data_IF_384207254676
#
_entry.id   IF_384207254676
#
_cell.length_a   1.000
_cell.length_b   1.000
_cell.length_c   1.000
_cell.angle_alpha   90.00
_cell.angle_beta   90.00
_cell.angle_gamma   90.00
#
_symmetry.space_group_name_H-M   'P 1'
#
loop_
_entity.id
_entity.type
_entity.pdbx_description
1 polymer ?
#
# COMPACT_ATOMS: atom_id res chain seq x y z
N UNK A 1 21.42 25.34 -10.74
CA UNK A 1 21.36 24.13 -11.33
C UNK A 1 20.30 23.61 -10.91
N UNK A 2 19.23 23.21 -11.86
CA UNK A 2 17.84 22.53 -11.87
C UNK A 2 18.99 21.20 -12.31
N UNK A 3 18.91 20.23 -11.61
CA UNK A 3 19.78 18.61 -12.59
C UNK A 3 18.81 18.65 -14.03
N UNK A 4 19.19 18.99 -15.14
CA UNK A 4 18.44 18.30 -16.12
C UNK A 4 18.54 16.65 -16.25
N UNK A 5 17.43 16.72 -16.12
CA UNK A 5 17.60 14.93 -16.17
C UNK A 5 17.62 14.02 -17.64
N UNK A 6 18.17 13.16 -18.21
CA UNK A 6 18.26 13.14 -19.56
C UNK A 6 16.91 12.34 -19.88
N UNK A 7 16.79 12.65 -21.35
CA UNK A 7 15.62 12.27 -21.73
C UNK A 7 15.17 10.54 -21.30
N UNK A 8 16.21 9.67 -21.83
CA UNK A 8 15.95 8.18 -21.11
C UNK A 8 15.69 8.42 -19.56
N UNK A 9 16.16 9.11 -18.50
CA UNK A 9 16.11 8.69 -17.13
C UNK A 9 14.50 9.26 -16.95
N UNK A 10 14.13 10.52 -17.89
CA UNK A 10 12.61 10.89 -17.55
C UNK A 10 11.43 9.93 -17.86
N UNK A 11 11.99 8.94 -19.16
CA UNK A 11 11.51 7.96 -20.06
C UNK A 11 11.07 6.74 -18.81
N UNK A 12 12.06 6.25 -17.81
CA UNK A 12 12.12 5.21 -17.08
C UNK A 12 11.79 5.34 -15.74
N UNK A 13 11.76 6.28 -15.38
CA UNK A 13 11.02 7.55 -14.15
C UNK A 13 9.65 6.80 -14.07
N UNK A 14 9.12 6.90 -15.05
CA UNK A 14 7.26 6.43 -15.63
C UNK A 14 6.93 5.20 -14.55
N UNK A 15 7.61 4.21 -15.19
CA UNK A 15 7.47 2.65 -14.87
C UNK A 15 8.05 2.33 -12.92
N UNK A 16 8.64 3.42 -12.84
CA UNK A 16 9.09 3.60 -11.29
C UNK A 16 7.62 3.62 -10.30
N UNK A 17 6.51 4.11 -10.36
CA UNK A 17 6.00 3.78 -9.75
C UNK A 17 4.68 3.29 -9.59
N UNK A 18 4.24 2.70 -11.01
CA UNK A 18 3.37 0.91 -11.32
C UNK A 18 4.12 -0.41 -11.00
N UNK A 19 5.48 -0.58 -11.15
CA UNK A 19 5.97 -1.44 -10.34
C UNK A 19 6.07 -1.32 -8.63
N UNK A 20 6.46 -0.49 -8.41
CA UNK A 20 6.09 -0.09 -6.98
C UNK A 20 5.06 -0.57 -6.62
N UNK A 21 3.63 0.06 -6.98
CA UNK A 21 2.16 -0.35 -7.12
C UNK A 21 2.01 -1.75 -6.70
N UNK A 22 2.14 -3.04 -8.22
CA UNK A 22 2.60 -4.20 -8.36
C UNK A 22 3.30 -4.79 -7.11
N UNK A 23 4.23 -4.09 -6.15
CA UNK A 23 5.18 -4.55 -5.32
C UNK A 23 3.95 -4.72 -4.35
N UNK A 24 3.34 -3.49 -3.94
CA UNK A 24 2.39 -3.26 -2.87
C UNK A 24 1.26 -3.91 -3.34
N UNK A 25 0.87 -4.16 -4.01
CA UNK A 25 -0.51 -5.44 -4.21
C UNK A 25 -0.12 -6.79 -3.24
N UNK A 26 1.11 -6.89 -3.68
CA UNK A 26 1.11 -9.03 -3.53
C UNK A 26 1.67 -8.54 -1.71
N UNK A 27 2.68 -7.41 -1.30
CA UNK A 27 2.45 -7.25 -0.26
C UNK A 27 1.36 -6.76 0.87
N UNK A 28 0.02 -6.63 0.25
CA UNK A 28 -1.30 -6.08 0.68
C UNK A 28 -1.82 -7.30 1.01
N UNK A 29 -1.77 -8.45 0.08
CA UNK A 29 -2.35 -9.73 0.13
C UNK A 29 -1.52 -10.60 1.30
N UNK A 30 0.01 -9.92 1.04
CA UNK A 30 0.59 -11.15 2.27
C UNK A 30 0.12 -10.82 3.71
N UNK A 31 0.14 -9.01 3.51
CA UNK A 31 -0.39 -8.42 5.20
C UNK A 31 -1.85 -9.15 5.58
N UNK A 32 -2.87 -9.18 4.45
CA UNK A 32 -3.74 -9.77 4.57
C UNK A 32 -3.97 -11.10 4.99
N UNK A 33 -3.20 -11.98 4.69
CA UNK A 33 -3.16 -12.81 5.52
C UNK A 33 -2.40 -13.26 6.42
N UNK A 34 -1.50 -12.88 6.80
CA UNK A 34 -0.90 -12.92 8.20
C UNK A 34 -1.87 -12.11 9.10
N UNK A 35 -2.17 -11.01 8.71
CA UNK A 35 -3.71 -10.65 9.71
C UNK A 35 -4.82 -11.75 9.48
N UNK A 36 -5.05 -12.45 8.91
CA UNK A 36 -6.00 -13.33 9.11
C UNK A 36 -5.75 -14.55 9.99
N UNK A 37 -4.42 -14.89 9.81
CA UNK A 37 -3.36 -15.96 10.53
C UNK A 37 -3.54 -15.53 12.02
N UNK A 38 -3.08 -14.08 12.34
CA UNK A 38 -3.44 -13.40 14.01
C UNK A 38 -5.20 -13.61 13.98
N UNK A 39 -5.78 -13.19 13.14
CA UNK A 39 -7.28 -13.44 13.98
C UNK A 39 -7.32 -14.93 14.32
N UNK A 40 -7.00 -16.19 13.20
CA UNK A 40 -7.08 -17.55 13.75
C UNK A 40 -6.60 -17.95 15.29
N UNK A 41 -5.61 -17.59 15.22
CA UNK A 41 -4.23 -17.75 16.19
C UNK A 41 -5.25 -17.04 17.83
N UNK A 42 -5.74 -16.17 17.43
CA UNK A 42 -6.13 -15.56 18.67
C UNK A 42 -7.43 -16.31 19.23
N UNK A 43 -8.05 -16.75 18.08
CA UNK A 43 -9.47 -17.69 18.30
C UNK A 43 -9.39 -19.31 18.33
N UNK A 44 -8.00 -20.19 18.20
CA UNK A 44 -7.39 -21.09 18.32
C UNK A 44 -7.64 -22.08 19.44
N UNK A 45 -7.83 -23.20 19.82
CA UNK A 45 -7.33 -23.37 21.63
C UNK A 45 -6.78 -24.57 21.42
N UNK A 46 -6.14 -25.42 22.28
CA UNK A 46 -5.58 -26.71 22.51
C UNK A 46 -4.03 -26.54 21.61
N UNK A 47 -3.97 -27.79 21.31
CA UNK A 47 -2.44 -27.76 19.76
C UNK A 47 -2.89 -26.93 18.89
N UNK A 48 -3.74 -26.72 18.07
CA UNK A 48 -4.19 -25.97 17.00
C UNK A 48 -2.88 -24.32 17.58
N UNK A 49 -3.22 -23.99 18.93
CA UNK A 49 -3.16 -22.34 19.40
C UNK A 49 -1.60 -22.89 19.60
N UNK A 50 -1.17 -23.91 20.08
CA UNK A 50 0.71 -24.00 20.43
C UNK A 50 1.48 -24.00 19.20
N UNK A 51 0.53 -24.89 18.03
CA UNK A 51 1.30 -24.69 16.48
C UNK A 51 1.18 -23.24 15.86
N UNK A 52 0.07 -22.52 15.99
CA UNK A 52 -0.26 -20.88 15.37
C UNK A 52 0.66 -20.22 16.22
N UNK A 53 0.98 -19.89 17.18
CA UNK A 53 1.70 -19.31 18.14
C UNK A 53 3.26 -19.14 17.30
N UNK A 54 3.72 -20.72 17.16
CA UNK A 54 5.30 -20.92 16.56
C UNK A 54 5.25 -20.20 15.14
N UNK A 55 4.37 -19.92 14.66
CA UNK A 55 4.18 -18.66 12.82
C UNK A 55 4.48 -17.37 13.43
N UNK A 56 4.24 -16.93 14.88
CA UNK A 56 5.05 -15.30 15.34
C UNK A 56 3.99 -14.63 14.16
N UNK A 57 3.02 -14.72 13.61
CA UNK A 57 1.97 -14.11 12.50
C UNK A 57 1.91 -12.29 13.31
N UNK A 58 1.72 -11.72 14.51
CA UNK A 58 1.72 -10.68 15.36
C UNK A 58 3.03 -9.75 14.40
N UNK A 59 3.96 -10.50 14.81
CA UNK A 59 5.37 -9.88 14.34
C UNK A 59 5.61 -9.88 13.26
N UNK A 60 5.40 -10.49 12.41
CA UNK A 60 5.06 -10.42 10.54
C UNK A 60 4.38 -9.58 9.97
N UNK A 61 3.01 -9.61 10.52
CA UNK A 61 2.15 -8.48 10.36
C UNK A 61 2.78 -7.37 10.48
N UNK A 62 2.74 -7.02 11.57
CA UNK A 62 3.34 -5.59 12.31
C UNK A 62 4.47 -4.90 11.14
N UNK A 63 5.61 -5.79 10.88
CA UNK A 63 6.82 -5.63 10.38
C UNK A 63 6.32 -5.27 8.77
N UNK A 64 5.25 -6.19 8.01
CA UNK A 64 4.75 -6.03 6.87
C UNK A 64 4.13 -4.59 6.29
N UNK A 65 3.25 -4.81 7.33
CA UNK A 65 2.52 -3.26 7.50
C UNK A 65 3.37 -1.65 7.88
N UNK A 66 4.40 -2.15 8.98
CA UNK A 66 5.53 -1.05 8.48
C UNK A 66 6.21 -0.60 7.58
N UNK A 67 6.54 -2.00 6.61
CA UNK A 67 7.21 -1.76 5.31
C UNK A 67 6.24 -1.10 4.26
N UNK A 68 5.42 -1.38 4.40
CA UNK A 68 3.99 -0.90 3.48
C UNK A 68 3.52 0.66 3.44
N UNK A 69 3.51 0.82 4.96
CA UNK A 69 3.16 2.25 5.39
C UNK A 69 4.01 3.13 4.57
N UNK A 70 5.63 2.99 4.98
CA UNK A 70 6.70 3.60 3.90
C UNK A 70 6.73 3.32 3.07
N UNK A 71 6.53 2.61 2.36
CA UNK A 71 6.51 2.71 0.55
C UNK A 71 5.17 2.84 0.03
N UNK A 72 4.15 3.37 0.12
CA UNK A 72 2.93 3.65 0.25
C UNK A 72 3.11 4.95 -0.09
N UNK A 73 3.35 5.81 1.55
CA UNK A 73 3.86 7.31 1.39
C UNK A 73 5.19 7.46 0.64
N UNK A 74 6.20 6.93 0.12
CA UNK A 74 7.03 7.17 -0.44
C UNK A 74 6.71 7.08 -2.07
N UNK A 75 5.92 5.79 -2.84
CA UNK A 75 5.34 5.87 -3.75
C UNK A 75 4.34 6.94 -4.47
N UNK A 76 3.47 7.64 -3.13
CA UNK A 76 2.93 8.69 -3.67
C UNK A 76 3.47 9.75 -3.66
N UNK A 77 4.46 9.66 -2.73
CA UNK A 77 5.46 11.31 -2.87
C UNK A 77 5.84 11.52 -4.58
N UNK A 78 7.14 9.95 -4.67
CA UNK A 78 7.59 10.00 -6.01
C UNK A 78 6.34 9.64 -6.91
N UNK A 79 5.37 9.20 -7.34
CA UNK A 79 4.84 9.02 -8.31
C UNK A 79 4.22 10.79 -8.75
N UNK A 80 4.06 11.28 -7.93
CA UNK A 80 3.41 12.83 -7.99
C UNK A 80 4.96 13.58 -8.00
N UNK A 81 6.13 13.54 -7.71
CA UNK A 81 7.51 14.07 -8.04
C UNK A 81 7.50 13.81 -9.26
N UNK A 82 7.31 12.29 -9.94
CA UNK A 82 8.30 11.95 -11.31
C UNK A 82 7.00 12.52 -12.47
N UNK A 83 5.53 12.61 -12.29
CA UNK A 83 4.51 13.26 -12.13
C UNK A 83 4.87 14.92 -13.16
N UNK A 84 5.45 15.50 -11.81
CA UNK A 84 5.92 16.58 -12.10
C UNK A 84 6.42 17.16 -13.07
N UNK A 85 7.93 16.33 -12.92
CA UNK A 85 9.33 17.16 -13.31
C UNK A 85 9.05 16.63 -14.95
N UNK A 86 8.07 15.43 -14.85
CA UNK A 86 8.01 15.31 -16.92
C UNK A 86 6.92 16.17 -17.35
N UNK A 87 6.20 16.82 -16.87
CA UNK A 87 5.28 17.31 -17.34
C UNK A 87 4.60 18.88 -16.73
N UNK A 88 5.62 19.30 -15.93
CA UNK A 88 5.53 20.72 -15.34
C UNK A 88 4.38 21.02 -14.43
N UNK A 89 3.26 19.86 -14.12
CA UNK A 89 1.83 20.34 -13.08
C UNK A 89 1.50 18.59 -12.88
N UNK A 90 0.93 18.54 -12.02
CA UNK A 90 -0.01 17.08 -12.06
C UNK A 90 -1.18 16.95 -12.91
N UNK A 91 -1.74 16.21 -12.67
CA UNK A 91 -2.84 15.80 -12.99
C UNK A 91 -3.63 15.37 -12.16
N UNK A 92 -4.97 16.09 -11.84
CA UNK A 92 -6.11 16.11 -10.64
C UNK A 92 -6.86 14.81 -11.19
N UNK A 93 -6.57 13.40 -11.25
CA UNK A 93 -7.82 12.84 -11.81
C UNK A 93 -8.18 11.80 -10.66
N UNK A 94 -9.16 10.96 -11.00
CA UNK A 94 -9.99 9.18 -10.05
C UNK A 94 -8.44 8.72 -9.66
N UNK A 95 -7.32 8.73 -10.22
CA UNK A 95 -6.18 7.73 -9.99
C UNK A 95 -5.13 8.60 -8.91
N UNK A 96 -5.37 10.04 -9.04
CA UNK A 96 -4.68 10.71 -7.88
C UNK A 96 -5.19 10.90 -6.78
N UNK A 97 -6.49 11.11 -6.71
CA UNK A 97 -7.59 11.39 -5.39
C UNK A 97 -7.76 10.25 -4.93
N UNK A 98 -7.54 9.28 -5.44
CA UNK A 98 -7.69 7.73 -4.86
C UNK A 98 -6.24 7.38 -4.10
N UNK A 99 -5.21 7.29 -5.06
CA UNK A 99 -3.87 7.11 -3.98
C UNK A 99 -3.92 8.14 -3.12
N UNK A 100 -4.03 9.33 -2.56
CA UNK A 100 -3.91 10.12 -2.00
C UNK A 100 -4.79 9.54 -0.78
N UNK A 101 -6.15 9.50 -1.26
CA UNK A 101 -7.22 9.08 -0.28
C UNK A 101 -6.32 7.36 0.52
N UNK A 102 -5.79 6.34 -0.34
CA UNK A 102 -5.40 5.23 0.31
C UNK A 102 -3.95 5.57 1.18
N UNK A 103 -2.93 6.58 0.62
CA UNK A 103 -2.35 7.36 1.65
C UNK A 103 -2.46 7.50 3.18
N UNK A 104 -3.60 8.44 2.88
CA UNK A 104 -4.21 9.01 4.72
C UNK A 104 -4.69 7.56 5.46
N UNK A 105 -5.85 6.38 4.65
CA UNK A 105 -6.29 5.60 5.16
C UNK A 105 -5.07 4.80 5.72
N UNK A 106 -3.92 4.25 5.21
CA UNK A 106 -2.96 3.23 5.28
C UNK A 106 -2.45 4.27 6.96
N UNK A 107 -2.34 5.36 7.04
CA UNK A 107 -1.49 6.36 8.15
C UNK A 107 -2.41 6.42 9.11
N UNK A 108 -3.69 6.45 9.32
CA UNK A 108 -4.92 6.14 9.93
C UNK A 108 -5.13 5.03 10.41
N UNK A 109 -4.70 3.61 9.52
CA UNK A 109 -5.07 2.25 10.06
C UNK A 109 -3.80 1.94 11.07
N UNK A 110 -2.82 2.42 10.26
CA UNK A 110 -1.46 2.24 11.71
C UNK A 110 -1.42 2.80 12.76
N UNK A 111 -1.91 3.76 13.08
CA UNK A 111 -1.92 4.76 14.08
C UNK A 111 -3.05 3.97 14.93
N UNK A 112 -3.78 3.04 14.42
CA UNK A 112 -4.90 2.38 15.44
C UNK A 112 -3.78 1.16 16.20
N UNK A 113 -2.87 0.84 15.92
CA UNK A 113 -1.81 -0.09 16.32
C UNK A 113 -1.93 -0.17 18.05
N UNK A 114 -1.53 1.08 18.83
CA UNK A 114 -1.47 1.47 20.15
C UNK A 114 -2.50 0.85 20.83
N UNK A 115 -3.92 0.98 20.22
CA UNK A 115 -5.00 1.19 20.74
C UNK A 115 -5.47 -0.88 20.98
N UNK A 116 -4.93 -1.27 19.31
CA UNK A 116 -5.50 -2.83 19.19
C UNK A 116 -4.82 -3.63 20.16
N UNK A 117 -3.58 -3.48 20.74
CA UNK A 117 -2.01 -3.55 21.71
C UNK A 117 -3.02 -3.84 22.85
N UNK A 118 -3.68 -2.62 23.17
CA UNK A 118 -4.26 -2.46 24.44
C UNK A 118 -5.48 -3.52 24.50
N UNK A 119 -5.75 -4.25 23.38
CA UNK A 119 -7.11 -4.95 24.00
C UNK A 119 -8.44 -4.40 22.91
N UNK A 120 -8.51 -2.88 22.54
CA UNK A 120 -9.65 -2.16 22.19
C UNK A 120 -10.20 -3.17 20.58
N UNK A 121 -11.22 -3.45 21.27
CA UNK A 121 -12.15 -4.19 19.73
C UNK A 121 -12.22 -3.24 18.47
N UNK A 122 -12.77 -2.20 18.87
CA UNK A 122 -13.05 -0.86 18.13
C UNK A 122 -12.13 -0.80 16.78
N UNK A 123 -11.17 -0.69 17.75
CA UNK A 123 -9.46 -0.35 16.76
C UNK A 123 -9.41 -1.68 15.80
N UNK A 124 -9.46 -2.22 16.24
CA UNK A 124 -9.81 -3.67 15.19
C UNK A 124 -10.35 -3.84 14.50
N UNK A 125 -11.92 -3.82 14.44
CA UNK A 125 -12.41 -3.66 13.44
C UNK A 125 -12.21 -2.38 12.40
N UNK A 126 -12.10 -1.52 12.73
CA UNK A 126 -12.06 0.00 12.17
C UNK A 126 -10.57 -0.47 11.33
N UNK A 127 -9.45 -0.69 12.08
CA UNK A 127 -7.94 -1.05 11.45
C UNK A 127 -8.56 -2.42 10.20
N UNK A 128 -9.06 -3.24 10.40
CA UNK A 128 -9.54 -4.22 9.33
C UNK A 128 -10.00 -3.55 7.91
N UNK A 129 -11.37 -2.86 8.82
CA UNK A 129 -12.47 -2.09 7.42
C UNK A 129 -11.55 -1.22 6.65
N UNK A 130 -10.39 -0.27 7.41
CA UNK A 130 -9.47 0.45 6.40
C UNK A 130 -8.64 -0.26 5.75
N UNK A 131 -8.44 -1.57 5.65
CA UNK A 131 -7.25 -2.41 5.16
C UNK A 131 -7.86 -3.23 4.10
N UNK A 132 -8.96 -3.56 4.00
CA UNK A 132 -9.88 -4.06 2.92
C UNK A 132 -10.41 -2.92 2.09
N UNK A 133 -10.91 -1.72 2.71
CA UNK A 133 -10.98 -1.06 1.71
C UNK A 133 -9.87 -0.39 0.71
N UNK A 134 -9.12 -0.30 1.77
CA UNK A 134 -7.33 -0.14 0.66
C UNK A 134 -7.22 -1.13 0.18
N UNK A 135 -7.48 -2.65 0.56
CA UNK A 135 -6.94 -3.40 -0.38
C UNK A 135 -7.81 -3.56 -2.08
N UNK A 136 -9.25 -3.26 -1.76
CA UNK A 136 -10.21 -3.12 -2.80
C UNK A 136 -9.59 -1.92 -4.11
N UNK A 137 -9.13 -0.91 -3.46
CA UNK A 137 -8.59 0.33 -3.78
C UNK A 137 -7.51 0.40 -4.66
N UNK A 138 -6.61 -0.97 -4.37
CA UNK A 138 -5.50 -1.34 -5.10
C UNK A 138 -5.49 -1.67 -6.06
N UNK A 139 -6.41 -2.80 -5.87
CA UNK A 139 -7.15 -3.86 -7.49
C UNK A 139 -7.52 -2.47 -8.33
N UNK A 140 -8.72 -1.89 -7.95
CA UNK A 140 -8.71 -0.67 -9.00
C UNK A 140 -8.17 -0.45 -9.77
N UNK A 141 -6.46 0.78 -8.37
CA UNK A 141 -5.84 1.18 -8.99
C UNK A 141 -5.17 0.56 -10.15
N UNK A 142 -5.24 -0.68 -9.67
CA UNK A 142 -4.05 -1.13 -10.49
C UNK A 142 -4.59 -1.40 -11.80
N UNK A 143 -6.07 -1.92 -12.41
CA UNK A 143 -6.08 -1.62 -13.56
C UNK A 143 -6.27 -0.46 -14.21
N UNK A 144 -6.86 0.77 -13.28
CA UNK A 144 -6.99 2.44 -14.04
C UNK A 144 -5.52 2.62 -14.38
N UNK A 145 -4.10 1.99 -13.38
CA UNK A 145 -2.34 2.31 -13.85
C UNK A 145 -2.19 2.25 -15.41
N UNK A 146 -2.84 0.32 -15.49
CA UNK A 146 -2.36 -0.03 -16.42
C UNK A 146 -2.92 1.19 -17.79
N UNK A 147 -4.22 1.74 -17.85
CA UNK A 147 -4.58 2.68 -18.63
C UNK A 147 -3.71 3.89 -18.61
N UNK A 148 -3.33 4.30 -17.98
CA UNK A 148 -2.56 5.11 -18.13
C UNK A 148 -1.09 5.22 -18.61
N UNK A 149 -0.69 4.05 -18.39
CA UNK A 149 0.72 3.21 -19.05
C UNK A 149 0.67 3.09 -20.61
N UNK A 150 -0.81 2.51 -21.14
CA UNK A 150 -1.02 2.44 -22.26
C UNK A 150 -1.18 3.86 -22.83
N UNK A 151 -1.35 4.99 -22.38
CA UNK A 151 -1.85 5.71 -23.11
C UNK A 151 -0.37 6.71 -23.57
N UNK A 152 0.37 6.11 -22.74
CA UNK A 152 2.02 7.25 -22.56
C UNK A 152 2.76 6.49 -23.51
N UNK A 153 2.68 4.99 -23.63
CA UNK A 153 2.85 4.00 -24.89
C UNK A 153 2.33 4.42 -26.08
N UNK A 154 1.45 4.99 -26.12
CA UNK A 154 0.61 5.12 -27.74
C UNK A 154 0.74 6.58 -28.39
N UNK A 155 1.07 7.27 -26.96
CA UNK A 155 1.39 8.83 -27.49
C UNK A 155 2.62 9.14 -27.67
N UNK A 156 3.86 7.72 -27.36
CA UNK A 156 5.26 8.02 -26.96
C UNK A 156 6.12 7.91 -28.54
#
# INVERSE_FOLDING_TARGET
MAFELTPTIRFWLNFAHPVTMWVLLALSLYAAYLGLQVQRTRNAQGEEKKELIKGRYTIKHHQIGSIMLALMVAGSIGGMAVTYINNGKLFVGPHLLAGLSMTGLIAFSASLSPFMQKGANWARITHIFLNFAILGLFIWQALSGVEIIQRILTKA
#
